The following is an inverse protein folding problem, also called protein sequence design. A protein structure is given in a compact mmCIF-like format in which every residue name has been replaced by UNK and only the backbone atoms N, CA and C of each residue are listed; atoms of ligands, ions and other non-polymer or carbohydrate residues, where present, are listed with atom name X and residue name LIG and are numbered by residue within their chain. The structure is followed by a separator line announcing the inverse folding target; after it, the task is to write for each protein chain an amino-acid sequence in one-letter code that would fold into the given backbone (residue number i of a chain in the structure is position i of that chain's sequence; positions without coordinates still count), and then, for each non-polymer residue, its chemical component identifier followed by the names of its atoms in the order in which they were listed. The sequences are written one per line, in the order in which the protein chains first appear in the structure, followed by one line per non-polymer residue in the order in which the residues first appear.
data_IF_809914164306
#
_entry.id   IF_809914164306
#
_cell.length_a   1.000
_cell.length_b   1.000
_cell.length_c   1.000
_cell.angle_alpha   90.00
_cell.angle_beta   90.00
_cell.angle_gamma   90.00
#
_symmetry.space_group_name_H-M   'P 1'
#
loop_
_entity.id
_entity.type
_entity.pdbx_description
1 polymer ?
#
# COMPACT_ATOMS: atom_id res chain seq x y z
N UNK A 1 69.53 -27.62 1.54
CA UNK A 1 68.71 -27.91 2.88
C UNK A 1 67.14 -27.43 2.70
N UNK A 2 66.70 -28.76 2.90
CA UNK A 2 66.06 -29.16 3.84
C UNK A 2 65.01 -28.37 4.00
N UNK A 3 63.82 -28.80 3.22
CA UNK A 3 62.25 -29.42 3.32
C UNK A 3 61.47 -29.31 4.46
N UNK A 4 59.89 -28.73 3.38
CA UNK A 4 58.34 -29.39 4.41
C UNK A 4 58.35 -29.33 6.20
N UNK A 5 57.55 -28.76 6.38
CA UNK A 5 56.92 -29.25 7.59
C UNK A 5 55.21 -28.56 7.72
N UNK A 6 54.76 -29.41 6.47
CA UNK A 6 52.88 -29.14 6.61
C UNK A 6 52.76 -30.17 7.38
N UNK A 7 52.14 -30.35 9.08
CA UNK A 7 51.43 -31.08 9.41
C UNK A 7 50.08 -30.77 9.77
N UNK A 8 48.84 -31.26 9.48
CA UNK A 8 48.38 -32.60 9.54
C UNK A 8 48.02 -32.73 11.28
N UNK A 9 46.88 -32.57 11.31
CA UNK A 9 45.58 -32.95 12.37
C UNK A 9 44.50 -32.98 11.37
N UNK A 10 43.95 -33.78 10.72
CA UNK A 10 43.14 -35.29 11.06
C UNK A 10 41.74 -34.50 11.71
N UNK A 11 40.93 -35.14 10.58
CA UNK A 11 39.26 -35.09 10.86
C UNK A 11 38.86 -35.58 12.45
N UNK A 12 37.89 -35.61 13.73
CA UNK A 12 36.50 -36.61 13.19
C UNK A 12 35.62 -35.38 13.73
N UNK A 13 34.92 -35.88 13.29
CA UNK A 13 32.84 -35.18 13.34
C UNK A 13 32.50 -36.74 14.60
N UNK A 14 31.85 -35.82 15.39
CA UNK A 14 30.92 -36.87 16.41
C UNK A 14 30.48 -35.59 17.33
N UNK A 15 29.41 -35.56 17.20
CA UNK A 15 28.03 -35.96 17.12
C UNK A 15 28.18 -36.63 19.21
N UNK A 16 27.81 -35.95 20.43
CA UNK A 16 26.66 -36.56 21.09
C UNK A 16 26.35 -35.73 22.37
N UNK A 17 25.17 -35.70 22.33
CA UNK A 17 24.06 -34.95 23.51
C UNK A 17 24.27 -35.03 24.27
N UNK A 18 23.92 -34.54 25.56
CA UNK A 18 23.40 -34.39 27.27
C UNK A 18 24.57 -34.23 28.56
N UNK A 19 23.81 -33.30 29.28
CA UNK A 19 23.60 -33.59 30.40
C UNK A 19 24.64 -33.19 31.55
N UNK A 20 25.16 -32.58 32.19
CA UNK A 20 24.87 -31.88 33.81
C UNK A 20 25.43 -31.36 34.03
N UNK A 21 23.95 -30.48 34.93
CA UNK A 21 24.28 -29.29 35.57
C UNK A 21 24.44 -29.46 36.89
N UNK A 22 25.75 -29.39 37.44
CA UNK A 22 26.27 -29.74 38.40
C UNK A 22 27.49 -28.30 38.69
N UNK A 23 27.24 -27.56 40.09
CA UNK A 23 27.61 -26.66 40.95
C UNK A 23 29.59 -26.89 40.60
N UNK A 24 29.06 -24.94 40.45
CA UNK A 24 30.48 -24.45 41.24
C UNK A 24 29.75 -23.43 41.43
N UNK A 25 29.74 -22.44 42.42
CA UNK A 25 29.57 -21.31 42.49
C UNK A 25 29.81 -19.43 42.52
N UNK A 26 29.39 -18.63 41.28
CA UNK A 26 29.38 -17.42 41.59
C UNK A 26 27.88 -16.66 42.08
N UNK A 27 28.24 -16.05 43.14
CA UNK A 27 26.85 -15.66 43.30
C UNK A 27 26.18 -14.41 42.69
N UNK A 28 25.27 -14.11 41.79
CA UNK A 28 24.41 -13.12 41.57
C UNK A 28 22.79 -13.37 42.08
N UNK A 29 22.29 -12.49 42.90
CA UNK A 29 21.11 -12.68 43.24
C UNK A 29 20.20 -12.53 42.75
N UNK A 30 19.91 -13.48 41.58
CA UNK A 30 18.32 -13.79 41.50
C UNK A 30 17.35 -14.21 42.34
N UNK A 31 16.41 -13.44 43.04
CA UNK A 31 15.23 -14.14 43.93
C UNK A 31 14.61 -14.85 42.54
N UNK A 32 14.35 -15.69 42.22
CA UNK A 32 13.31 -17.00 41.76
C UNK A 32 12.24 -16.86 43.05
N UNK A 33 11.02 -15.82 42.37
CA UNK A 33 9.41 -16.22 42.81
C UNK A 33 8.96 -17.66 41.90
N UNK A 34 9.12 -18.71 43.31
CA UNK A 34 8.87 -20.54 42.81
C UNK A 34 6.92 -20.06 43.40
N UNK A 35 6.33 -19.04 43.24
CA UNK A 35 5.14 -19.43 43.60
C UNK A 35 3.95 -19.20 42.18
N UNK A 36 4.52 -20.16 41.31
CA UNK A 36 3.26 -20.44 40.55
C UNK A 36 3.02 -21.77 40.08
N UNK A 37 1.78 -21.89 41.34
CA UNK A 37 1.30 -23.45 40.71
C UNK A 37 0.51 -23.51 39.37
N UNK A 38 1.97 -24.10 38.73
CA UNK A 38 1.66 -24.77 37.56
C UNK A 38 0.43 -25.72 37.47
N UNK A 39 -0.59 -25.30 37.09
CA UNK A 39 -2.36 -25.74 36.56
C UNK A 39 -1.63 -26.34 34.90
N UNK A 40 -2.04 -27.31 34.85
CA UNK A 40 -1.90 -28.45 33.23
C UNK A 40 -3.17 -27.65 32.71
N UNK A 41 -3.54 -27.33 31.63
CA UNK A 41 -4.30 -26.97 30.93
C UNK A 41 -4.46 -28.43 29.41
N UNK A 42 -5.18 -29.37 30.26
CA UNK A 42 -5.46 -30.68 29.95
C UNK A 42 -7.19 -30.61 30.37
N UNK A 43 -7.86 -30.78 29.36
CA UNK A 43 -9.07 -30.95 29.77
C UNK A 43 -9.20 -32.90 29.35
N UNK A 44 -9.46 -33.51 30.89
CA UNK A 44 -9.63 -34.72 30.70
C UNK A 44 -11.06 -35.04 30.46
N UNK A 45 -10.90 -35.95 28.93
CA UNK A 45 -12.45 -36.05 28.33
C UNK A 45 -13.84 -37.02 29.18
N UNK A 46 -13.10 -37.20 30.46
CA UNK A 46 -14.04 -38.51 31.01
C UNK A 46 -14.81 -38.05 31.99
N UNK A 47 -14.85 -36.71 32.62
CA UNK A 47 -15.78 -36.30 33.46
C UNK A 47 -17.17 -35.95 32.96
N UNK A 48 -18.28 -36.89 33.44
CA UNK A 48 -19.33 -36.52 33.08
C UNK A 48 -20.23 -35.20 33.56
N UNK A 49 -20.56 -34.64 32.81
CA UNK A 49 -20.52 -32.95 33.49
C UNK A 49 -22.14 -33.33 34.02
N UNK A 50 -22.41 -33.67 35.05
CA UNK A 50 -24.03 -33.41 35.65
C UNK A 50 -24.03 -31.62 35.59
N UNK A 51 -25.67 -30.97 34.69
CA UNK A 51 -25.45 -30.13 35.34
C UNK A 51 -25.93 -29.60 36.50
N UNK A 52 -24.98 -28.76 37.02
CA UNK A 52 -25.72 -28.28 38.52
C UNK A 52 -26.47 -26.95 38.24
N UNK A 53 -28.01 -27.19 37.69
CA UNK A 53 -28.68 -26.04 37.87
C UNK A 53 -28.67 -25.29 39.25
N UNK A 54 -27.79 -24.11 39.15
CA UNK A 54 -28.65 -22.88 40.16
C UNK A 54 -27.18 -21.88 40.21
N UNK A 55 -25.79 -21.66 39.78
CA UNK A 55 -24.76 -20.74 39.77
C UNK A 55 -25.85 -19.94 39.07
N UNK A 56 -26.73 -18.71 39.21
CA UNK A 56 -26.07 -17.30 38.67
C UNK A 56 -25.19 -17.29 38.23
N UNK A 57 -25.03 -17.30 37.10
CA UNK A 57 -23.44 -16.64 36.37
C UNK A 57 -23.30 -15.17 36.53
N UNK A 58 -23.08 -15.01 37.87
CA UNK A 58 -22.30 -13.48 38.46
C UNK A 58 -21.57 -12.81 36.60
N UNK A 59 -22.57 -11.76 36.15
CA UNK A 59 -21.62 -11.25 35.25
C UNK A 59 -20.72 -10.79 35.79
N UNK A 60 -19.45 -11.57 34.77
CA UNK A 60 -17.86 -11.24 35.26
C UNK A 60 -18.03 -9.92 34.82
N UNK A 61 -17.06 -8.71 35.57
CA UNK A 61 -17.66 -7.51 35.55
C UNK A 61 -16.56 -6.95 34.88
N UNK A 62 -16.60 -6.49 33.68
CA UNK A 62 -16.04 -5.71 32.77
C UNK A 62 -14.92 -5.15 32.83
N UNK A 63 -13.26 -5.38 32.75
CA UNK A 63 -12.37 -4.50 33.32
C UNK A 63 -12.64 -3.09 33.55
N UNK A 64 -12.05 -1.88 34.17
CA UNK A 64 -12.35 -0.38 33.72
C UNK A 64 -11.85 0.02 32.42
N UNK A 65 -10.84 -0.48 32.10
CA UNK A 65 -10.59 -0.30 31.32
C UNK A 65 -11.08 -0.42 29.55
N UNK A 66 -11.40 -1.79 29.72
CA UNK A 66 -12.47 -2.42 28.65
C UNK A 66 -14.29 -1.42 28.60
N UNK A 67 -14.26 -1.23 30.02
CA UNK A 67 -15.50 -0.15 29.92
C UNK A 67 -15.20 0.93 29.39
N UNK A 68 -14.50 1.47 29.63
CA UNK A 68 -13.76 3.07 29.16
C UNK A 68 -13.14 3.19 27.42
N UNK A 69 -12.99 1.78 26.73
CA UNK A 69 -12.77 1.85 25.08
C UNK A 69 -14.15 1.05 24.70
N UNK A 70 -15.13 0.75 25.25
CA UNK A 70 -16.55 0.35 24.73
C UNK A 70 -17.11 2.25 24.39
N UNK A 71 -17.21 2.41 26.08
CA UNK A 71 -17.48 4.00 25.88
C UNK A 71 -17.10 4.93 24.90
N UNK A 72 -16.10 4.86 24.92
CA UNK A 72 -14.62 5.76 23.37
C UNK A 72 -15.17 5.58 22.22
N UNK A 73 -15.44 4.31 21.66
CA UNK A 73 -15.90 3.92 20.84
C UNK A 73 -17.19 4.24 19.74
N UNK A 74 -18.37 4.25 21.34
CA UNK A 74 -19.64 4.63 21.36
C UNK A 74 -19.79 5.82 21.11
N UNK A 75 -19.02 6.69 22.06
CA UNK A 75 -19.06 8.23 21.65
C UNK A 75 -18.61 8.73 19.92
N UNK A 76 -17.29 7.91 19.59
CA UNK A 76 -16.80 8.06 18.02
C UNK A 76 -17.81 7.76 17.40
N UNK A 77 -18.72 6.53 17.46
CA UNK A 77 -20.01 6.34 16.29
C UNK A 77 -20.65 7.75 16.63
N UNK A 78 -21.00 7.94 18.04
CA UNK A 78 -22.29 9.24 17.81
C UNK A 78 -22.08 10.51 17.19
N UNK A 79 -20.35 10.77 17.63
CA UNK A 79 -19.74 11.84 17.03
C UNK A 79 -19.76 12.24 15.20
N UNK A 80 -19.66 10.93 14.79
CA UNK A 80 -19.36 10.87 13.47
C UNK A 80 -20.51 10.70 12.86
N UNK A 81 -21.79 10.14 13.34
CA UNK A 81 -22.91 10.56 12.94
C UNK A 81 -23.49 11.76 12.96
N UNK A 82 -23.11 12.82 14.18
CA UNK A 82 -23.35 14.04 13.85
C UNK A 82 -22.21 14.95 13.12
N UNK A 83 -21.42 14.85 12.82
CA UNK A 83 -20.97 15.51 11.68
C UNK A 83 -21.27 15.04 10.37
N UNK A 84 -21.63 13.58 10.33
CA UNK A 84 -22.21 13.57 8.61
C UNK A 84 -23.81 14.26 8.81
N UNK A 85 -24.57 14.36 9.60
CA UNK A 85 -25.60 15.31 9.60
C UNK A 85 -25.64 16.62 9.70
N UNK A 86 -24.77 16.60 9.79
CA UNK A 86 -23.74 18.34 9.78
C UNK A 86 -23.13 18.77 8.75
N UNK A 87 -22.22 17.58 8.27
CA UNK A 87 -22.44 18.09 6.70
C UNK A 87 -23.39 17.70 5.48
N UNK A 88 -23.88 17.16 5.27
CA UNK A 88 -25.40 17.21 4.78
C UNK A 88 -26.06 18.02 4.34
N UNK A 89 -26.58 19.20 5.75
CA UNK A 89 -27.09 20.15 6.06
C UNK A 89 -26.28 21.01 5.50
N UNK A 90 -25.42 21.38 5.71
CA UNK A 90 -24.22 22.44 5.71
C UNK A 90 -23.94 22.10 3.58
N UNK A 91 -24.07 20.98 2.98
CA UNK A 91 -23.73 20.72 1.56
C UNK A 91 -25.27 21.59 0.93
N UNK A 92 -26.35 21.09 1.36
CA UNK A 92 -27.55 21.86 1.55
C UNK A 92 -27.48 23.19 1.48
N UNK A 93 -27.03 23.59 1.90
CA UNK A 93 -27.03 25.33 2.35
C UNK A 93 -25.90 25.76 1.04
N UNK A 94 -24.98 25.45 1.36
CA UNK A 94 -23.85 25.82 0.36
C UNK A 94 -24.58 25.61 -0.97
N UNK A 95 -25.27 24.28 -1.33
CA UNK A 95 -26.03 24.25 -2.78
C UNK A 95 -27.00 25.55 -2.74
N UNK A 96 -27.83 26.20 -2.15
CA UNK A 96 -28.93 27.14 -1.79
C UNK A 96 -27.74 28.83 -1.64
N UNK A 97 -26.97 28.89 -1.35
CA UNK A 97 -25.89 29.89 -1.27
C UNK A 97 -25.45 30.48 -3.02
N UNK A 98 -24.83 29.18 -4.04
CA UNK A 98 -24.35 29.31 -5.25
C UNK A 98 -25.47 29.17 -5.93
N UNK A 99 -26.54 28.99 -5.65
CA UNK A 99 -28.06 28.68 -6.52
C UNK A 99 -27.92 27.59 -7.45
N UNK A 100 -27.41 26.80 -6.70
CA UNK A 100 -27.59 25.28 -7.37
C UNK A 100 -28.02 23.98 -6.39
N UNK A 101 -29.25 23.37 -7.54
CA UNK A 101 -30.11 22.00 -7.22
C UNK A 101 -29.14 21.26 -6.30
N UNK A 102 -29.16 21.33 -4.77
CA UNK A 102 -28.88 20.45 -3.77
C UNK A 102 -28.50 19.09 -4.33
N UNK A 103 -29.48 18.41 -5.23
CA UNK A 103 -28.97 16.65 -5.73
C UNK A 103 -27.94 16.77 -6.58
N UNK A 104 -27.58 17.73 -7.30
CA UNK A 104 -26.55 17.45 -8.26
C UNK A 104 -25.28 17.85 -8.03
N UNK A 105 -25.14 18.86 -6.97
CA UNK A 105 -24.53 19.35 -5.87
C UNK A 105 -22.77 18.25 -5.92
N UNK A 106 -21.73 17.90 -6.75
CA UNK A 106 -20.75 17.23 -6.67
C UNK A 106 -19.78 18.01 -6.16
N UNK A 107 -18.90 16.93 -5.26
CA UNK A 107 -17.71 17.45 -4.60
C UNK A 107 -16.29 18.33 -5.39
N UNK A 108 -16.41 18.46 -6.42
CA UNK A 108 -16.01 19.62 -7.34
C UNK A 108 -16.40 20.91 -6.94
N UNK A 109 -17.39 20.81 -7.08
CA UNK A 109 -18.86 22.31 -7.32
C UNK A 109 -19.04 22.90 -5.79
N UNK A 110 -18.66 21.91 -4.50
CA UNK A 110 -18.06 22.35 -3.35
C UNK A 110 -16.84 22.55 -3.34
N UNK A 111 -15.64 22.06 -3.53
CA UNK A 111 -14.46 22.66 -3.46
C UNK A 111 -14.33 24.24 -4.28
N UNK A 112 -14.85 24.16 -5.38
CA UNK A 112 -15.10 25.61 -6.08
C UNK A 112 -15.97 26.21 -5.42
N UNK A 113 -17.03 26.41 -5.05
CA UNK A 113 -17.76 27.04 -3.67
C UNK A 113 -17.18 28.01 -2.88
N UNK A 114 -16.39 26.80 -1.79
CA UNK A 114 -15.93 27.13 -1.33
C UNK A 114 -14.46 27.92 -1.22
N UNK A 115 -13.70 27.62 -2.08
CA UNK A 115 -12.41 28.43 -3.31
C UNK A 115 -12.96 29.69 -3.22
N UNK A 116 -13.91 30.07 -3.33
CA UNK A 116 -14.70 31.23 -4.50
C UNK A 116 -15.32 32.51 -3.17
N UNK A 117 -15.97 31.43 -1.95
CA UNK A 117 -16.39 32.06 -0.41
C UNK A 117 -15.38 31.98 0.13
N UNK A 118 -13.90 31.58 0.57
CA UNK A 118 -13.55 31.79 0.82
C UNK A 118 -11.80 31.70 0.52
N UNK A 119 -11.80 32.85 -0.24
CA UNK A 119 -10.21 32.70 -0.63
C UNK A 119 -9.09 32.97 -0.21
N UNK A 120 -8.03 31.55 -0.15
CA UNK A 120 -7.21 31.58 0.55
C UNK A 120 -5.77 31.23 -0.25
N UNK A 121 -5.15 32.40 -0.41
CA UNK A 121 -3.44 32.22 -0.77
C UNK A 121 -2.63 31.41 -0.20
N UNK A 122 -3.02 30.51 0.08
CA UNK A 122 -2.07 30.12 1.23
C UNK A 122 -1.28 28.74 -0.01
N UNK A 123 0.14 28.57 -0.21
CA UNK A 123 0.39 28.10 -1.20
C UNK A 123 0.20 26.14 -0.80
N UNK A 124 0.42 26.08 0.50
CA UNK A 124 -0.13 24.47 0.64
C UNK A 124 -1.67 24.72 0.87
N UNK A 125 -1.63 23.40 -0.07
CA UNK A 125 -3.36 23.43 -0.38
C UNK A 125 -4.11 22.19 0.71
N UNK A 126 -3.06 21.59 2.17
CA UNK A 126 -4.12 21.33 2.97
C UNK A 126 -4.28 22.03 3.73
N UNK A 127 -3.55 22.96 3.91
CA UNK A 127 -3.79 24.44 4.78
C UNK A 127 -5.27 25.43 4.96
N UNK A 128 -5.78 24.66 3.60
CA UNK A 128 -6.73 25.53 2.84
C UNK A 128 -8.00 25.19 3.60
N UNK A 129 -9.34 26.62 3.44
CA UNK A 129 -10.42 26.43 3.92
C UNK A 129 -11.24 25.23 3.00
N UNK A 130 -11.47 24.07 3.40
CA UNK A 130 -11.97 22.63 2.92
C UNK A 130 -13.03 22.64 3.90
N UNK A 131 -14.30 22.00 2.98
CA UNK A 131 -15.44 21.06 3.36
C UNK A 131 -15.39 19.86 2.82
N UNK A 132 -15.02 18.97 3.94
CA UNK A 132 -14.71 17.25 3.42
C UNK A 132 -15.97 16.68 3.81
N UNK A 133 -16.07 15.31 3.57
CA UNK A 133 -17.06 14.11 4.08
C UNK A 133 -16.29 13.65 5.55
N UNK A 134 -16.53 13.56 6.64
CA UNK A 134 -16.37 13.83 7.58
C UNK A 134 -15.46 12.26 7.71
N UNK A 135 -15.29 11.40 7.00
CA UNK A 135 -15.16 9.96 6.48
C UNK A 135 -13.37 9.82 6.08
N UNK A 136 -13.67 11.29 5.16
CA UNK A 136 -12.71 11.28 4.50
C UNK A 136 -11.76 12.26 5.48
N UNK A 137 -12.18 13.33 6.29
CA UNK A 137 -11.04 14.09 6.77
C UNK A 137 -11.01 13.10 8.46
N UNK A 138 -11.61 12.26 9.03
CA UNK A 138 -11.23 11.80 10.24
C UNK A 138 -10.37 10.09 10.13
N UNK A 139 -10.79 10.39 8.98
CA UNK A 139 -10.46 8.51 8.52
C UNK A 139 -10.96 7.32 9.10
N UNK A 140 -11.05 6.15 8.70
CA UNK A 140 -11.74 5.13 9.19
C UNK A 140 -10.70 4.58 10.59
N UNK A 141 -11.68 4.68 11.54
CA UNK A 141 -10.78 3.79 12.44
C UNK A 141 -11.22 2.25 13.16
N UNK A 142 -10.53 1.79 13.70
CA UNK A 142 -11.00 0.14 14.32
C UNK A 142 -12.45 0.29 15.20
N UNK A 143 -12.97 -0.19 14.92
CA UNK A 143 -14.66 -0.49 15.95
C UNK A 143 -14.21 -1.08 17.24
N UNK A 144 -14.81 -1.45 17.90
CA UNK A 144 -14.79 -2.13 19.17
C UNK A 144 -14.37 -3.55 19.02
N UNK A 145 -12.97 -4.27 19.92
CA UNK A 145 -13.08 -5.78 19.41
C UNK A 145 -13.12 -6.75 20.02
N UNK A 146 -14.33 -6.50 20.83
CA UNK A 146 -14.76 -7.12 22.07
C UNK A 146 -16.29 -6.44 22.12
N UNK A 147 -17.05 -7.58 22.85
CA UNK A 147 -18.43 -7.48 23.38
C UNK A 147 -18.39 -6.77 24.70
N UNK A 148 -19.66 -6.45 25.05
CA UNK A 148 -19.62 -6.25 26.42
C UNK A 148 -19.43 -7.08 27.74
N UNK A 149 -19.45 -8.20 26.94
CA UNK A 149 -19.04 -9.63 27.96
C UNK A 149 -17.82 -9.82 27.68
N UNK A 150 -17.21 -8.69 27.46
CA UNK A 150 -15.52 -8.71 27.18
C UNK A 150 -14.93 -10.09 26.54
N UNK A 151 -15.95 -10.90 25.77
CA UNK A 151 -15.55 -11.70 24.83
C UNK A 151 -15.00 -10.93 23.65
N UNK A 152 -13.63 -11.14 22.62
CA UNK A 152 -13.62 -10.87 21.28
C UNK A 152 -13.98 -11.10 19.91
N UNK A 153 -14.06 -10.63 19.63
CA UNK A 153 -15.02 -10.54 18.01
C UNK A 153 -14.15 -12.04 17.28
N UNK A 154 -12.26 -11.40 17.10
CA UNK A 154 -11.09 -11.98 16.29
C UNK A 154 -10.99 -12.82 16.77
N UNK A 155 -10.52 -14.20 16.73
CA UNK A 155 -9.99 -15.16 16.97
C UNK A 155 -8.55 -15.06 17.21
N UNK A 156 -7.90 -14.21 16.45
CA UNK A 156 -6.65 -13.72 17.06
C UNK A 156 -6.34 -12.48 17.47
N UNK A 157 -7.36 -12.22 18.20
CA UNK A 157 -7.48 -10.95 19.19
C UNK A 157 -5.92 -11.16 20.12
N UNK A 158 -5.94 -11.66 20.36
CA UNK A 158 -4.40 -11.57 21.42
C UNK A 158 -3.54 -12.33 20.88
N UNK A 159 -3.40 -12.24 19.70
CA UNK A 159 -1.95 -12.08 18.91
C UNK A 159 -1.40 -10.02 19.00
N UNK A 160 -2.59 -9.35 19.35
CA UNK A 160 -2.65 -7.68 19.30
C UNK A 160 -2.59 -7.34 18.13
N UNK A 161 -2.48 -7.97 16.67
CA UNK A 161 -2.34 -7.48 15.39
C UNK A 161 -3.17 -8.69 14.86
N UNK A 162 -4.76 -8.77 14.96
CA UNK A 162 -5.38 -9.66 14.33
C UNK A 162 -5.44 -9.99 12.72
N UNK A 163 -5.81 -8.37 12.27
CA UNK A 163 -6.39 -8.20 10.89
C UNK A 163 -4.70 -8.27 9.89
N UNK A 164 -3.92 -8.26 10.24
CA UNK A 164 -2.72 -8.18 10.13
C UNK A 164 -2.00 -9.68 9.85
N UNK A 165 -2.42 -10.86 11.20
CA UNK A 165 -2.03 -12.25 11.53
C UNK A 165 -2.93 -13.32 10.55
N UNK A 166 -4.39 -12.65 10.04
CA UNK A 166 -5.39 -13.35 9.62
C UNK A 166 -4.78 -13.14 8.02
N UNK A 167 -4.70 -11.87 7.56
CA UNK A 167 -3.92 -11.74 6.25
C UNK A 167 -3.08 -13.02 6.23
N UNK A 168 -1.93 -12.90 7.12
CA UNK A 168 -1.13 -14.42 7.00
C UNK A 168 -1.38 -15.73 6.93
N UNK A 169 -2.57 -16.18 7.58
CA UNK A 169 -3.25 -17.24 8.12
C UNK A 169 -3.84 -17.55 6.22
N UNK A 170 -4.68 -16.44 5.93
CA UNK A 170 -4.72 -16.08 4.74
C UNK A 170 -4.03 -16.62 3.16
N UNK A 171 -2.79 -16.03 3.70
CA UNK A 171 -1.93 -16.78 2.74
C UNK A 171 -1.41 -18.06 2.61
N UNK A 172 -1.01 -18.39 4.20
CA UNK A 172 -0.95 -19.98 4.14
C UNK A 172 -2.01 -20.81 3.78
N UNK A 173 -3.23 -20.80 3.98
CA UNK A 173 -4.80 -21.31 3.21
C UNK A 173 -4.52 -21.32 1.63
N UNK A 174 -4.23 -20.23 1.30
CA UNK A 174 -4.19 -19.77 -0.72
C UNK A 174 -2.57 -20.99 -0.87
N UNK A 175 -1.74 -21.05 -0.20
CA UNK A 175 -0.86 -21.62 -0.28
C UNK A 175 -1.06 -23.50 -0.63
N UNK A 176 -1.48 -23.67 0.65
CA UNK A 176 -2.04 -25.19 0.44
C UNK A 176 -3.22 -25.52 -0.27
N UNK A 177 -4.28 -24.43 -0.36
CA UNK A 177 -4.89 -24.62 -1.77
C UNK A 177 -4.38 -24.59 -3.32
N UNK A 178 -3.59 -24.08 -3.29
CA UNK A 178 -2.84 -23.83 -4.30
C UNK A 178 -2.11 -25.42 -4.64
N UNK A 179 -1.26 -25.85 -3.81
CA UNK A 179 -0.64 -26.89 -4.13
C UNK A 179 -1.90 -28.45 -3.50
N UNK A 180 -2.95 -28.26 -3.62
CA UNK A 180 -3.82 -28.99 -4.06
C UNK A 180 -4.74 -29.12 -4.98
N UNK A 181 -4.66 -28.24 -5.89
CA UNK A 181 -4.57 -28.06 -7.19
C UNK A 181 -3.90 -28.34 -8.24
N UNK A 182 -2.43 -27.76 -7.56
CA UNK A 182 -1.29 -28.37 -8.19
C UNK A 182 -1.76 -30.05 -8.26
N UNK A 183 -1.72 -30.66 -6.98
CA UNK A 183 -1.95 -32.08 -6.92
C UNK A 183 -2.75 -32.67 -8.05
N UNK A 184 -4.06 -32.17 -8.27
CA UNK A 184 -5.03 -32.56 -8.61
C UNK A 184 -4.81 -32.31 -10.46
N UNK A 185 -4.12 -31.45 -11.09
CA UNK A 185 -4.06 -31.12 -12.28
C UNK A 185 -2.91 -32.28 -12.82
N UNK A 186 -1.92 -32.25 -11.87
CA UNK A 186 -0.88 -33.48 -11.92
C UNK A 186 -1.55 -34.96 -11.84
N UNK A 187 -2.05 -35.27 -11.30
CA UNK A 187 -3.05 -36.52 -10.89
C UNK A 187 -3.98 -36.21 -12.55
N UNK A 188 -4.49 -35.82 -13.37
CA UNK A 188 -5.00 -35.32 -14.45
C UNK A 188 -4.09 -35.56 -15.68
N UNK A 189 -2.58 -35.43 -15.79
CA UNK A 189 -2.11 -35.15 -16.76
C UNK A 189 -2.06 -33.95 -17.38
N UNK A 190 -2.31 -32.76 -16.54
CA UNK A 190 -2.36 -31.73 -17.58
C UNK A 190 -1.18 -31.27 -17.54
N UNK A 191 -0.12 -30.85 -18.31
CA UNK A 191 0.71 -29.69 -18.32
C UNK A 191 0.43 -28.67 -17.72
N UNK A 192 1.46 -28.15 -16.84
CA UNK A 192 1.54 -26.31 -16.41
C UNK A 192 1.94 -25.18 -16.97
N UNK A 193 1.26 -24.87 -17.98
CA UNK A 193 1.70 -23.91 -18.41
C UNK A 193 1.90 -22.73 -18.17
N UNK A 194 2.30 -21.78 -19.09
CA UNK A 194 2.51 -20.00 -18.80
C UNK A 194 0.79 -19.28 -18.38
N UNK A 195 -0.46 -20.11 -19.39
CA UNK A 195 -1.72 -19.85 -18.84
C UNK A 195 -2.30 -19.83 -17.49
N UNK A 196 -1.63 -20.54 -16.38
CA UNK A 196 -1.82 -20.73 -14.79
C UNK A 196 -1.18 -19.83 -14.15
N UNK A 197 -0.22 -19.46 -14.68
CA UNK A 197 0.69 -18.39 -13.74
C UNK A 197 -0.16 -16.97 -13.93
N UNK A 198 0.06 -16.11 -12.80
CA UNK A 198 -0.60 -14.39 -12.90
C UNK A 198 0.46 -14.06 -13.68
N UNK A 199 0.11 -12.80 -14.43
CA UNK A 199 1.05 -12.22 -15.03
C UNK A 199 0.81 -10.56 -14.29
N UNK A 200 1.64 -10.13 -13.64
CA UNK A 200 2.11 -8.90 -12.42
C UNK A 200 2.91 -7.49 -12.84
N UNK A 201 3.15 -7.95 -14.18
CA UNK A 201 3.79 -6.74 -14.66
C UNK A 201 3.69 -5.36 -14.52
N UNK A 202 2.23 -5.43 -15.20
CA UNK A 202 1.41 -3.97 -14.93
C UNK A 202 1.13 -3.31 -13.43
N UNK A 203 2.01 -4.00 -12.33
CA UNK A 203 1.21 -3.60 -11.17
C UNK A 203 2.15 -4.65 -10.00
N UNK A 204 2.46 -2.90 -8.82
CA UNK A 204 2.86 -3.32 -7.92
C UNK A 204 2.39 -3.62 -6.65
N UNK A 205 3.21 -4.00 -5.53
CA UNK A 205 2.69 -4.32 -4.46
C UNK A 205 2.16 -2.70 -3.56
N UNK A 206 1.27 -2.44 -2.83
CA UNK A 206 1.05 -1.72 -1.72
C UNK A 206 2.25 -1.32 -0.98
N UNK A 207 2.66 0.30 -1.08
CA UNK A 207 3.48 0.84 -0.03
C UNK A 207 2.75 0.63 1.63
N UNK A 208 4.09 0.16 2.22
CA UNK A 208 3.89 0.07 3.87
C UNK A 208 2.31 0.46 4.22
N UNK A 209 2.35 2.09 3.99
CA UNK A 209 1.22 3.47 4.36
C UNK A 209 0.32 2.29 4.09
N UNK A 210 0.14 2.60 2.82
CA UNK A 210 -1.32 2.28 2.24
C UNK A 210 -2.07 0.87 2.97
N UNK A 211 -1.03 0.03 3.11
CA UNK A 211 -1.12 -1.39 3.81
C UNK A 211 -1.43 -0.98 5.01
N UNK A 212 -1.27 -0.46 5.86
CA UNK A 212 -1.62 0.49 7.40
C UNK A 212 -2.99 0.73 7.46
N UNK A 213 -3.37 1.28 6.21
CA UNK A 213 -4.72 2.33 6.29
C UNK A 213 -5.77 1.01 6.06
N UNK A 214 -5.26 0.23 4.82
CA UNK A 214 -6.52 -1.26 4.80
C UNK A 214 -6.63 -1.91 6.20
N UNK A 215 -5.30 -2.13 7.24
CA UNK A 215 -5.20 -3.19 8.15
C UNK A 215 -5.98 -2.22 9.03
N UNK A 216 -6.05 -0.93 9.50
CA UNK A 216 -6.34 0.12 10.39
C UNK A 216 -4.99 -0.69 11.94
N UNK A 217 -4.24 -0.55 11.53
CA UNK A 217 -2.92 -1.68 12.10
C UNK A 217 -1.54 -0.76 12.01
N UNK A 218 -1.13 -0.06 12.55
CA UNK A 218 0.56 -0.12 12.54
C UNK A 218 1.21 -1.13 12.59
N UNK A 219 1.80 -1.02 11.30
CA UNK A 219 3.32 -2.03 11.19
C UNK A 219 4.60 -1.90 11.56
N UNK A 220 5.73 -3.08 11.72
CA UNK A 220 7.11 -3.08 12.01
C UNK A 220 7.49 -3.36 10.58
N UNK A 221 8.61 -2.61 10.50
CA UNK A 221 9.09 -2.47 8.76
C UNK A 221 9.34 -4.33 8.25
N UNK A 222 9.87 -4.93 9.40
CA UNK A 222 10.49 -6.12 9.26
C UNK A 222 8.70 -6.92 9.07
N UNK A 223 7.80 -6.81 9.93
CA UNK A 223 6.58 -7.47 9.11
C UNK A 223 6.08 -7.21 8.14
N UNK A 224 6.12 -5.64 7.40
CA UNK A 224 5.84 -5.68 6.11
C UNK A 224 6.85 -6.13 5.09
N UNK A 225 8.32 -6.34 5.24
CA UNK A 225 9.17 -7.35 4.77
C UNK A 225 8.79 -8.37 4.74
N UNK A 226 8.10 -9.33 5.62
CA UNK A 226 7.53 -10.56 6.00
C UNK A 226 6.03 -11.00 5.03
N UNK A 227 5.94 -10.23 5.03
CA UNK A 227 4.21 -9.79 4.50
C UNK A 227 4.75 -10.10 2.53
N UNK A 228 5.56 -9.07 2.11
CA UNK A 228 5.62 -9.05 1.15
C UNK A 228 6.29 -10.81 0.23
N UNK A 229 7.29 -11.02 1.12
CA UNK A 229 7.81 -12.35 1.08
C UNK A 229 6.86 -13.43 0.84
N UNK A 230 6.30 -13.52 1.70
CA UNK A 230 5.00 -14.26 1.74
C UNK A 230 4.09 -14.08 0.61
N UNK A 231 4.05 -12.87 0.14
CA UNK A 231 2.87 -12.85 -1.43
C UNK A 231 3.81 -12.51 -2.23
N UNK A 232 5.35 -12.77 -2.25
CA UNK A 232 5.84 -12.82 -3.47
C UNK A 232 6.25 -14.76 -3.71
N UNK A 233 6.08 -15.53 -2.61
CA UNK A 233 5.66 -17.28 -2.73
C UNK A 233 4.28 -17.32 -3.47
N UNK A 234 3.52 -16.94 -2.86
CA UNK A 234 2.75 -16.43 -3.49
C UNK A 234 2.05 -16.83 -5.35
N UNK A 235 2.63 -15.59 -5.74
CA UNK A 235 2.46 -15.13 -7.01
C UNK A 235 4.09 -16.37 -7.31
N UNK A 236 5.12 -16.89 -7.29
CA UNK A 236 5.98 -17.94 -7.54
C UNK A 236 5.43 -18.91 -7.49
N UNK A 237 4.20 -19.42 -7.06
CA UNK A 237 3.14 -20.70 -7.51
C UNK A 237 2.86 -20.65 -8.96
N UNK A 238 3.43 -22.43 -9.51
CA UNK A 238 3.03 -22.36 -10.82
C UNK A 238 1.36 -22.43 -11.15
N UNK A 239 0.84 -22.34 -10.22
CA UNK A 239 -0.83 -22.13 -10.46
C UNK A 239 -2.01 -20.76 -9.75
N UNK A 240 -0.37 -19.93 -9.97
CA UNK A 240 -0.89 -18.58 -8.97
C UNK A 240 -1.78 -18.06 -9.22
N UNK A 241 -2.53 -17.99 -10.63
CA UNK A 241 -3.99 -17.46 -11.29
C UNK A 241 -5.10 -17.78 -10.07
N UNK A 242 -5.13 -18.95 -9.75
CA UNK A 242 -6.43 -19.48 -9.32
C UNK A 242 -6.74 -18.51 -7.62
N UNK A 243 -5.26 -17.91 -7.25
CA UNK A 243 -5.97 -16.92 -6.13
C UNK A 243 -5.33 -15.25 -6.60
N UNK A 244 -5.64 -15.62 -7.84
CA UNK A 244 -5.38 -13.45 -8.91
C UNK A 244 -6.02 -12.95 -7.71
N UNK A 245 -7.57 -12.87 -7.53
CA UNK A 245 -8.48 -12.06 -6.63
C UNK A 245 -8.20 -11.80 -5.14
N UNK A 246 -7.15 -12.56 -4.52
CA UNK A 246 -6.60 -12.44 -3.44
C UNK A 246 -5.64 -10.88 -3.58
N UNK A 247 -4.93 -12.20 -4.40
CA UNK A 247 -2.91 -11.28 -4.54
C UNK A 247 -3.50 -9.80 -5.00
N UNK A 248 -4.33 -9.46 -6.07
CA UNK A 248 -4.72 -7.97 -6.67
C UNK A 248 -5.26 -7.16 -5.70
N UNK A 249 -5.89 -7.48 -4.38
CA UNK A 249 -6.30 -6.65 -3.43
C UNK A 249 -4.97 -6.01 -3.10
N UNK A 250 -4.14 -6.46 -2.95
CA UNK A 250 -2.72 -6.05 -2.37
C UNK A 250 -2.05 -5.42 -2.94
N UNK A 251 -2.06 -5.29 -4.33
CA UNK A 251 -1.58 -4.54 -5.54
C UNK A 251 -2.12 -3.27 -6.34
N UNK A 252 -1.71 -2.74 -6.58
CA UNK A 252 -2.06 -1.25 -7.73
C UNK A 252 -1.46 -1.48 -8.69
N UNK A 253 -2.66 -1.02 -9.53
CA UNK A 253 -2.20 -1.03 -11.15
C UNK A 253 -1.20 0.12 -11.26
N UNK A 254 0.21 0.05 -12.44
CA UNK A 254 0.67 1.06 -12.76
C UNK A 254 -0.20 1.85 -13.76
N UNK A 255 -0.11 3.33 -13.75
CA UNK A 255 -0.63 3.67 -15.05
C UNK A 255 0.28 3.83 -16.25
N UNK A 256 0.25 3.36 -17.16
CA UNK A 256 1.08 3.32 -18.05
C UNK A 256 1.69 4.62 -18.47
N UNK A 257 2.41 5.27 -18.48
CA UNK A 257 2.58 6.76 -19.08
C UNK A 257 3.30 6.21 -20.38
N UNK A 258 2.07 6.45 -21.07
CA UNK A 258 2.77 6.31 -22.48
C UNK A 258 3.26 8.12 -22.92
N UNK A 259 4.30 8.33 -22.70
CA UNK A 259 5.03 9.34 -23.61
C UNK A 259 4.13 9.71 -25.12
N UNK A 260 2.92 9.95 -25.11
CA UNK A 260 2.11 9.85 -26.56
C UNK A 260 2.94 11.27 -27.24
N UNK A 261 4.27 11.80 -27.22
CA UNK A 261 4.68 13.17 -28.18
C UNK A 261 3.14 13.02 -29.01
N UNK A 262 2.77 14.27 -28.91
CA UNK A 262 2.19 14.99 -29.72
C UNK A 262 2.80 15.40 -30.49
N UNK A 263 2.59 14.49 -31.73
CA UNK A 263 2.71 15.26 -33.15
C UNK A 263 2.42 16.49 -33.38
N UNK A 264 2.46 17.44 -33.64
CA UNK A 264 1.97 18.69 -34.02
C UNK A 264 1.19 18.20 -35.54
N UNK A 265 -0.43 19.18 -35.55
CA UNK A 265 -0.78 18.77 -36.56
C UNK A 265 0.26 19.81 -38.06
N UNK A 266 0.46 19.34 -38.99
CA UNK A 266 0.95 19.61 -40.27
C UNK A 266 0.15 20.28 -41.19
N UNK A 267 0.49 21.65 -41.24
CA UNK A 267 -0.63 23.03 -42.24
C UNK A 267 0.26 23.20 -43.14
N UNK A 268 -0.50 23.88 -44.45
CA UNK A 268 -0.25 23.84 -45.73
C UNK A 268 -0.33 25.62 -45.83
N UNK A 269 1.30 25.70 -46.47
CA UNK A 269 1.54 27.03 -46.99
C UNK A 269 0.87 27.75 -48.44
N UNK A 270 0.74 28.58 -48.88
CA UNK A 270 -0.68 29.17 -50.09
C UNK A 270 0.07 28.63 -51.35
N UNK A 271 1.65 28.00 -50.97
CA UNK A 271 1.93 27.23 -52.07
C UNK A 271 1.64 25.92 -52.01
N UNK A 272 1.12 24.99 -51.08
CA UNK A 272 0.61 24.12 -50.67
C UNK A 272 1.47 23.12 -49.94
N UNK A 273 2.71 23.69 -49.72
CA UNK A 273 3.94 23.44 -49.02
C UNK A 273 3.22 22.42 -47.62
N UNK A 274 3.73 21.71 -46.66
CA UNK A 274 3.45 21.39 -45.31
C UNK A 274 4.18 22.07 -44.66
N UNK A 275 3.99 22.81 -43.43
CA UNK A 275 5.20 22.94 -42.26
C UNK A 275 4.34 22.87 -41.30
N UNK A 276 4.95 22.59 -40.55
CA UNK A 276 4.87 22.58 -39.10
C UNK A 276 5.35 23.58 -38.47
N UNK A 277 4.73 24.42 -37.37
CA UNK A 277 5.05 25.71 -36.07
C UNK A 277 5.03 24.82 -35.21
N UNK A 278 6.18 25.27 -34.66
CA UNK A 278 6.94 24.56 -33.21
C UNK A 278 6.31 26.28 -32.24
N UNK A 279 5.54 26.27 -31.73
CA UNK A 279 5.27 27.50 -30.40
C UNK A 279 6.23 27.12 -29.07
N UNK A 280 6.70 28.00 -28.87
CA UNK A 280 7.59 28.05 -26.65
C UNK A 280 8.76 27.00 -27.17
N UNK A 281 9.41 27.06 -27.80
CA UNK A 281 10.42 26.65 -27.80
C UNK A 281 11.43 27.36 -26.97
N UNK A 282 12.04 27.10 -25.69
CA UNK A 282 12.16 27.24 -24.47
C UNK A 282 13.72 26.65 -23.57
N UNK A 283 14.84 27.71 -23.96
CA UNK A 283 15.75 27.13 -23.26
C UNK A 283 16.54 28.24 -21.99
N UNK A 284 16.81 28.44 -21.23
CA UNK A 284 16.69 29.07 -20.20
C UNK A 284 15.76 30.60 -20.22
N UNK A 285 16.31 31.22 -20.30
CA UNK A 285 15.80 32.72 -20.46
C UNK A 285 14.87 32.85 -22.28
N UNK A 286 15.77 31.98 -23.24
CA UNK A 286 15.37 32.30 -24.42
C UNK A 286 13.94 31.55 -24.79
N UNK A 287 13.66 32.15 -25.16
CA UNK A 287 12.48 31.69 -26.06
C UNK A 287 12.10 31.84 -27.92
N UNK A 288 11.54 31.21 -28.60
CA UNK A 288 11.89 30.94 -29.73
C UNK A 288 10.46 30.37 -30.32
N UNK A 289 10.23 30.76 -31.81
CA UNK A 289 9.43 30.32 -32.66
C UNK A 289 10.24 29.77 -33.98
N UNK A 290 9.55 28.37 -33.49
CA UNK A 290 10.14 27.10 -35.10
C UNK A 290 9.29 26.78 -36.20
N UNK A 291 9.31 26.94 -37.32
CA UNK A 291 8.42 27.12 -38.52
C UNK A 291 9.31 26.27 -39.25
N UNK A 292 9.23 24.63 -39.23
CA UNK A 292 9.68 23.68 -39.98
C UNK A 292 9.01 23.38 -41.48
N UNK A 293 9.95 23.72 -42.78
CA UNK A 293 8.78 23.37 -43.67
C UNK A 293 9.35 22.36 -44.36
N UNK A 294 8.37 21.32 -44.78
CA UNK A 294 9.10 20.19 -45.40
C UNK A 294 9.03 20.25 -47.32
N UNK A 295 10.45 20.09 -47.69
CA UNK A 295 10.51 20.31 -49.07
C UNK A 295 11.44 21.10 -49.46
N UNK A 296 12.25 21.88 -48.13
CA UNK A 296 12.91 22.96 -48.21
C UNK A 296 14.44 22.25 -48.73
N UNK A 297 15.02 23.68 -49.60
CA UNK A 297 16.29 23.52 -49.88
C UNK A 297 17.98 23.67 -48.80
N UNK A 298 17.64 23.75 -47.49
CA UNK A 298 18.37 23.85 -45.97
C UNK A 298 18.48 25.33 -45.69
N UNK A 299 18.00 25.47 -46.55
CA UNK A 299 17.49 27.40 -46.00
C UNK A 299 17.11 27.84 -44.71
N UNK A 300 17.91 27.84 -43.35
CA UNK A 300 17.30 28.13 -42.40
C UNK A 300 17.92 29.86 -41.95
N UNK A 301 16.79 30.25 -41.17
CA UNK A 301 16.60 32.15 -40.91
C UNK A 301 16.29 32.17 -39.64
N UNK A 302 17.22 33.13 -39.34
CA UNK A 302 16.90 33.55 -37.55
C UNK A 302 16.71 34.66 -37.50
N UNK A 303 15.34 35.04 -37.07
CA UNK A 303 15.32 36.61 -37.02
C UNK A 303 15.43 37.38 -38.04
N UNK A 304 15.09 37.01 -39.53
CA UNK A 304 15.64 37.81 -41.13
C UNK A 304 16.72 37.60 -40.67
N UNK A 305 17.68 37.19 -40.19
CA UNK A 305 19.02 36.73 -40.67
C UNK A 305 19.58 35.30 -40.52
N UNK A 306 20.65 35.33 -41.67
CA UNK A 306 20.64 33.75 -41.91
C UNK A 306 21.56 33.04 -40.72
N UNK A 307 22.67 31.79 -40.99
CA UNK A 307 23.39 31.41 -39.65
C UNK A 307 24.63 31.93 -38.88
N UNK A 308 24.32 33.51 -39.99
CA UNK A 308 25.72 34.41 -39.36
C UNK A 308 24.65 34.82 -37.72
N UNK A 309 23.53 35.02 -37.59
CA UNK A 309 23.01 35.13 -36.36
C UNK A 309 23.98 34.91 -34.99
N UNK A 310 24.56 33.61 -35.45
CA UNK A 310 25.01 32.96 -34.16
C UNK A 310 27.09 33.34 -34.73
N UNK A 311 27.47 34.17 -33.66
CA UNK A 311 28.97 33.85 -34.07
C UNK A 311 29.67 33.18 -33.47
N UNK A 312 29.37 32.34 -32.57
CA UNK A 312 29.86 31.14 -31.80
C UNK A 312 29.63 29.68 -32.51
N UNK A 313 30.75 28.97 -33.08
CA UNK A 313 30.68 27.82 -34.06
C UNK A 313 29.70 26.55 -33.19
N UNK A 314 29.77 26.53 -31.93
CA UNK A 314 29.12 25.33 -31.11
C UNK A 314 27.85 25.78 -31.45
N UNK A 315 27.41 27.06 -31.28
CA UNK A 315 25.71 27.60 -31.24
C UNK A 315 25.60 26.67 -33.03
N UNK A 316 26.19 26.59 -34.37
CA UNK A 316 25.54 26.22 -35.00
C UNK A 316 25.69 24.53 -35.22
N UNK A 317 26.84 24.61 -34.56
CA UNK A 317 26.70 22.84 -34.85
C UNK A 317 25.58 22.65 -34.12
N UNK A 318 25.36 22.69 -32.84
CA UNK A 318 23.91 22.45 -32.34
C UNK A 318 22.25 22.50 -33.14
N UNK A 319 22.54 22.78 -34.23
CA UNK A 319 21.45 23.28 -35.30
C UNK A 319 21.77 22.19 -36.32
N UNK A 320 22.84 21.80 -36.63
CA UNK A 320 23.19 21.05 -37.94
C UNK A 320 22.77 19.40 -37.51
N UNK A 321 23.60 19.55 -36.31
CA UNK A 321 23.01 17.88 -35.15
C UNK A 321 21.84 17.51 -35.15
N UNK A 322 20.84 18.55 -35.58
CA UNK A 322 19.88 17.98 -35.69
C UNK A 322 18.88 17.85 -36.49
N UNK A 323 19.44 17.92 -37.76
CA UNK A 323 19.07 17.92 -39.26
C UNK A 323 19.64 16.77 -40.11
N UNK A 324 20.69 15.83 -39.45
CA UNK A 324 21.21 14.77 -39.85
C UNK A 324 20.53 13.79 -39.23
#
# INVERSE_FOLDING_TARGET
MAVLMFTRFINLRNVININNFGAIGSILNITQCSDVISKPYCVNINDQIIPDESEKLTEKKISSAMRAYLKRSENYKEFMKKQIAEYDIGKRYLANIMGIDPENFTKEDVNSAIRYLFPSGLYDREARPMMLHPIDMYGNRKEAEFDETGRPHHFLFYTTKPNYYEILHNIAKSMIHLNETESQLLGRNIQLGPEHKIDVSDSEWLQKKSLEKILLEGLLDKQYDYFIKSMQRLVDHPVSKHVESFIMKYRRKLPNINEDIKIPQLEYDNDNRPFVLIDKCARKDARGEVKVIGNGSGKITINGKDLTYFDDMQCREQIDDVIA
#
